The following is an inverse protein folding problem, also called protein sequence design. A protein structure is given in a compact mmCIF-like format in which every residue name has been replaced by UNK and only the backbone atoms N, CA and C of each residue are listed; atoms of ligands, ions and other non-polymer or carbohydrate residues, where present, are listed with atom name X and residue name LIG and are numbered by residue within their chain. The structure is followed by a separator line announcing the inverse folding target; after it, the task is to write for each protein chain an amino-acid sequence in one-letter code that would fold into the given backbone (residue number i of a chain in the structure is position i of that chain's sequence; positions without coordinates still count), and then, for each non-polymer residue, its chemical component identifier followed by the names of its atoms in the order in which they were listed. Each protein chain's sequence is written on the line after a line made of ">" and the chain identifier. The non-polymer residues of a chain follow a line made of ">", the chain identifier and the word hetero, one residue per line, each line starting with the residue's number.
data_IF_304301590882
#
_entry.id   IF_304301590882
#
_cell.length_a   1.000
_cell.length_b   1.000
_cell.length_c   1.000
_cell.angle_alpha   90.00
_cell.angle_beta   90.00
_cell.angle_gamma   90.00
#
_symmetry.space_group_name_H-M   'P 1'
#
loop_
_entity.id
_entity.type
_entity.pdbx_description
1 polymer ?
#
# COMPACT_ATOMS: atom_id res chain seq x y z
N UNK A 1 -18.50 9.58 -16.68
CA UNK A 1 -17.90 8.63 -16.85
C UNK A 1 -17.31 7.74 -15.56
N UNK A 2 -17.12 6.62 -15.39
CA UNK A 2 -17.14 6.23 -14.45
C UNK A 2 -15.45 5.94 -13.62
N UNK A 3 -15.69 6.10 -12.85
CA UNK A 3 -13.80 5.85 -12.33
C UNK A 3 -12.79 5.05 -12.72
N UNK A 4 -13.44 3.51 -12.62
CA UNK A 4 -13.02 2.12 -13.17
C UNK A 4 -12.60 2.56 -14.45
N UNK A 5 -13.89 3.32 -15.61
CA UNK A 5 -13.28 3.55 -17.07
C UNK A 5 -12.67 4.01 -16.90
N UNK A 6 -12.18 5.59 -16.60
CA UNK A 6 -11.37 6.07 -16.67
C UNK A 6 -9.59 5.57 -15.77
N UNK A 7 -9.43 4.85 -14.83
CA UNK A 7 -8.40 4.22 -14.44
C UNK A 7 -7.99 3.20 -15.08
N UNK A 8 -9.57 2.52 -15.91
CA UNK A 8 -8.81 1.13 -17.43
C UNK A 8 -8.32 2.36 -18.19
N UNK A 9 -8.51 3.13 -18.48
CA UNK A 9 -8.00 3.73 -20.27
C UNK A 9 -6.33 4.18 -19.99
N UNK A 10 -6.52 4.96 -18.45
CA UNK A 10 -5.32 6.24 -18.25
C UNK A 10 -4.17 5.17 -17.31
N UNK A 11 -4.67 4.48 -16.79
CA UNK A 11 -3.90 3.31 -15.75
C UNK A 11 -3.37 2.02 -16.17
N UNK A 12 -4.71 1.36 -16.09
CA UNK A 12 -4.64 -0.32 -16.44
C UNK A 12 -3.98 -0.67 -18.12
N UNK A 13 -4.61 -0.08 -19.07
CA UNK A 13 -4.47 -0.38 -20.10
C UNK A 13 -2.79 -0.11 -20.72
N UNK A 14 -2.74 0.87 -19.79
CA UNK A 14 -1.04 1.86 -19.90
C UNK A 14 -0.36 0.75 -19.27
N UNK A 15 -0.02 0.20 -18.49
CA UNK A 15 0.71 -0.71 -17.42
C UNK A 15 0.27 -2.32 -17.52
N UNK A 16 -0.77 -2.45 -18.86
CA UNK A 16 -1.15 -4.12 -18.55
C UNK A 16 -1.54 -4.49 -17.40
N UNK A 17 -2.13 -3.93 -17.19
CA UNK A 17 -2.99 -4.26 -15.73
C UNK A 17 -4.34 -5.08 -16.48
N UNK A 18 -4.86 -5.91 -15.91
CA UNK A 18 -5.61 -7.01 -16.27
C UNK A 18 -6.74 -7.31 -15.07
N UNK A 19 -6.02 -7.79 -14.02
CA UNK A 19 -6.99 -8.06 -12.47
C UNK A 19 -7.30 -7.01 -11.68
N UNK A 20 -7.67 -5.92 -12.28
CA UNK A 20 -8.43 -4.82 -11.63
C UNK A 20 -9.78 -4.23 -11.91
N UNK A 21 -10.70 -4.26 -10.64
CA UNK A 21 -11.88 -3.81 -10.79
C UNK A 21 -12.30 -2.91 -9.29
N UNK A 22 -13.67 -2.37 -9.33
CA UNK A 22 -14.70 -1.77 -8.34
C UNK A 22 -15.41 -3.09 -8.10
N UNK A 23 -16.06 -3.11 -9.32
CA UNK A 23 -16.89 -3.95 -9.88
C UNK A 23 -16.76 -5.58 -9.50
N UNK A 24 -16.51 -6.13 -8.42
CA UNK A 24 -16.62 -7.91 -8.12
C UNK A 24 -17.78 -8.73 -9.18
N UNK A 25 -18.84 -8.03 -8.65
CA UNK A 25 -20.07 -8.83 -9.03
C UNK A 25 -19.98 -9.31 -10.63
N UNK A 26 -19.11 -8.51 -11.28
CA UNK A 26 -18.94 -8.32 -13.37
C UNK A 26 -17.72 -9.45 -13.74
N UNK A 27 -16.42 -9.38 -12.45
CA UNK A 27 -15.36 -10.68 -12.05
C UNK A 27 -15.47 -12.25 -12.15
N UNK A 28 -16.07 -12.89 -12.14
CA UNK A 28 -16.44 -13.62 -12.06
C UNK A 28 -14.95 -14.90 -11.75
N UNK A 29 -14.06 -14.61 -12.78
CA UNK A 29 -12.79 -15.49 -12.69
C UNK A 29 -12.19 -14.91 -11.67
N UNK A 30 -11.99 -13.02 -11.06
CA UNK A 30 -11.45 -13.08 -9.79
C UNK A 30 -12.04 -13.08 -9.14
N UNK A 31 -13.38 -13.54 -8.43
CA UNK A 31 -14.48 -13.94 -7.29
C UNK A 31 -13.52 -15.39 -6.94
N UNK A 32 -13.89 -15.66 -8.12
CA UNK A 32 -13.23 -17.42 -7.64
C UNK A 32 -12.15 -17.67 -7.31
N UNK A 33 -11.16 -17.03 -7.84
CA UNK A 33 -9.83 -16.80 -6.97
C UNK A 33 -9.86 -15.66 -5.66
N UNK A 34 -10.36 -14.77 -5.03
CA UNK A 34 -10.47 -13.82 -4.34
C UNK A 34 -10.27 -14.55 -2.63
N UNK A 35 -8.85 -14.35 -2.16
CA UNK A 35 -8.93 -14.47 -0.81
C UNK A 35 -9.14 -14.07 0.23
N UNK A 36 -9.72 -14.89 1.19
CA UNK A 36 -10.70 -14.77 2.06
C UNK A 36 -9.71 -13.93 3.10
N UNK A 37 -10.84 -13.31 3.87
CA UNK A 37 -10.48 -12.26 4.76
C UNK A 37 -10.61 -13.00 5.79
N UNK A 38 -9.78 -12.86 6.81
CA UNK A 38 -9.37 -14.12 8.01
C UNK A 38 -8.98 -12.54 9.60
N UNK A 39 -9.58 -13.01 10.53
CA UNK A 39 -9.41 -12.41 11.96
C UNK A 39 -8.66 -13.04 12.83
N UNK A 40 -7.90 -12.31 13.53
CA UNK A 40 -7.38 -12.81 14.57
C UNK A 40 -8.16 -13.35 16.17
N UNK A 41 -8.12 -14.38 16.06
CA UNK A 41 -8.90 -15.03 17.42
C UNK A 41 -8.32 -15.87 18.26
N UNK A 42 -7.35 -14.85 18.88
CA UNK A 42 -6.15 -15.34 20.09
C UNK A 42 -5.61 -15.14 19.41
N UNK A 43 -4.37 -16.50 20.06
CA UNK A 43 -3.21 -16.99 18.91
C UNK A 43 -3.60 -17.14 17.35
N UNK A 44 -4.54 -17.57 17.46
CA UNK A 44 -5.12 -18.31 16.08
C UNK A 44 -5.95 -17.28 15.17
N UNK A 45 -6.22 -17.93 13.66
CA UNK A 45 -6.69 -16.74 12.88
C UNK A 45 -8.47 -18.23 12.88
N UNK A 46 -9.22 -17.13 12.40
CA UNK A 46 -10.67 -17.85 11.74
C UNK A 46 -10.90 -16.96 10.52
N UNK A 47 -11.76 -17.36 9.29
CA UNK A 47 -12.29 -16.66 8.24
C UNK A 47 -13.28 -15.96 9.23
N UNK A 48 -13.02 -14.42 8.44
CA UNK A 48 -14.21 -13.00 9.04
C UNK A 48 -15.74 -13.66 8.36
N UNK A 49 -16.33 -13.47 9.38
CA UNK A 49 -17.89 -13.79 9.07
C UNK A 49 -18.09 -13.09 8.21
N UNK A 50 -17.87 -11.96 8.33
CA UNK A 50 -18.60 -10.82 7.45
C UNK A 50 -17.44 -9.84 6.82
N UNK A 51 -17.27 -9.31 5.48
CA UNK A 51 -16.52 -8.13 5.29
C UNK A 51 -16.92 -7.15 5.23
N UNK A 52 -16.40 -5.96 5.34
CA UNK A 52 -16.73 -4.54 5.74
C UNK A 52 -17.10 -3.86 4.45
N UNK A 53 -16.81 -4.70 3.20
CA UNK A 53 -17.03 -4.09 1.73
C UNK A 53 -18.02 -4.75 0.88
N UNK A 54 -18.98 -4.02 0.84
CA UNK A 54 -20.13 -3.91 -0.16
C UNK A 54 -19.82 -4.44 -1.74
N UNK A 55 -21.16 -5.73 -2.23
CA UNK A 55 -20.89 -6.12 -2.91
C UNK A 55 -22.17 -6.89 -3.21
N UNK A 56 -22.76 -6.69 -4.37
CA UNK A 56 -22.49 -5.52 -5.26
C UNK A 56 -22.25 -3.87 -4.38
N UNK A 57 -21.11 -2.93 -5.28
CA UNK A 57 -21.11 -1.66 -5.40
C UNK A 57 -22.27 -0.92 -6.35
N UNK A 58 -22.83 -0.04 -5.81
CA UNK A 58 -23.56 1.31 -6.73
C UNK A 58 -22.41 2.28 -7.50
N UNK A 59 -21.51 2.27 -6.86
CA UNK A 59 -20.37 3.28 -7.43
C UNK A 59 -19.14 2.85 -7.14
N UNK A 60 -17.96 3.43 -7.85
CA UNK A 60 -16.98 3.16 -7.81
C UNK A 60 -16.17 4.10 -6.59
N UNK A 61 -15.56 3.61 -5.38
CA UNK A 61 -14.79 3.64 -4.28
C UNK A 61 -13.72 3.90 -4.36
N UNK A 62 -13.39 5.33 -4.87
CA UNK A 62 -11.44 5.12 -4.95
C UNK A 62 -10.81 5.51 -3.90
N UNK A 63 -11.28 5.31 -2.66
CA UNK A 63 -10.69 5.53 -1.29
C UNK A 63 -10.38 4.19 -0.96
N UNK A 64 -10.93 2.90 -1.27
CA UNK A 64 -11.08 1.81 -0.43
C UNK A 64 -11.03 0.47 -1.45
N UNK A 65 -12.25 0.85 -2.92
CA UNK A 65 -13.31 -0.04 -3.26
C UNK A 65 -12.83 -1.17 -4.72
N UNK A 66 -11.37 -0.85 -4.87
CA UNK A 66 -10.78 -1.48 -5.87
C UNK A 66 -9.84 -3.00 -5.45
N UNK A 67 -10.37 -3.98 -5.71
CA UNK A 67 -9.92 -5.32 -6.16
C UNK A 67 -8.63 -5.51 -7.15
N UNK A 68 -8.11 -6.12 -6.57
CA UNK A 68 -6.66 -6.45 -7.60
C UNK A 68 -5.81 -7.73 -6.82
N UNK A 69 -4.77 -8.22 -7.47
CA UNK A 69 -3.66 -8.63 -7.03
C UNK A 69 -2.67 -8.03 -6.78
N UNK A 70 -1.31 -8.33 -6.06
CA UNK A 70 0.06 -7.93 -5.68
C UNK A 70 0.56 -7.70 -6.80
N UNK A 71 0.45 -8.70 -8.25
CA UNK A 71 1.41 -8.49 -9.47
C UNK A 71 0.77 -6.85 -10.28
N UNK A 72 -0.69 -6.75 -10.08
CA UNK A 72 -1.37 -5.89 -10.80
C UNK A 72 -0.85 -4.22 -10.19
N UNK A 73 -0.74 -4.70 -9.12
CA UNK A 73 -0.64 -3.23 -7.83
C UNK A 73 0.56 -3.06 -8.34
N UNK A 74 1.48 -4.15 -8.22
CA UNK A 74 2.91 -3.70 -8.58
C UNK A 74 3.50 -2.77 -10.12
N UNK A 75 2.47 -3.87 -10.93
CA UNK A 75 2.42 -3.32 -12.56
C UNK A 75 2.39 -1.69 -12.17
N UNK A 76 1.19 -0.87 -11.71
CA UNK A 76 1.06 0.06 -11.82
C UNK A 76 2.31 1.08 -10.72
N UNK A 77 2.91 0.69 -9.88
CA UNK A 77 3.77 1.11 -9.06
C UNK A 77 5.03 1.45 -10.51
N UNK A 78 5.03 0.28 -11.21
CA UNK A 78 6.06 0.52 -12.28
C UNK A 78 6.40 1.57 -12.79
N UNK A 79 5.14 1.31 -13.29
CA UNK A 79 4.42 2.38 -14.84
C UNK A 79 4.52 3.37 -13.54
N UNK A 80 4.51 4.04 -12.18
CA UNK A 80 4.85 5.24 -11.91
C UNK A 80 6.37 5.54 -11.86
N UNK A 81 7.53 4.39 -11.25
CA UNK A 81 8.80 4.84 -11.06
C UNK A 81 9.00 4.92 -12.65
N UNK A 82 8.55 4.41 -13.70
CA UNK A 82 9.27 4.74 -15.03
C UNK A 82 8.30 5.58 -15.76
N UNK A 83 7.84 6.81 -14.84
CA UNK A 83 6.88 7.94 -15.46
C UNK A 83 5.91 7.47 -16.65
N UNK A 84 5.51 5.76 -17.07
CA UNK A 84 4.22 5.96 -18.12
C UNK A 84 3.06 5.95 -17.61
N UNK A 85 3.00 6.83 -16.26
CA UNK A 85 1.49 6.62 -15.74
C UNK A 85 1.68 8.42 -15.85
N UNK A 86 2.39 9.30 -15.33
CA UNK A 86 2.29 10.60 -15.11
C UNK A 86 3.67 11.48 -15.35
N UNK A 87 4.14 12.16 -15.30
CA UNK A 87 5.57 12.85 -15.97
C UNK A 87 6.64 12.57 -14.48
N UNK A 88 7.44 12.60 -14.92
CA UNK A 88 8.61 12.26 -13.83
C UNK A 88 8.65 13.72 -12.79
N UNK A 89 8.56 14.55 -13.10
CA UNK A 89 8.29 15.87 -12.31
C UNK A 89 7.27 16.03 -11.43
N UNK A 90 6.62 15.81 -11.97
CA UNK A 90 4.64 15.36 -10.80
C UNK A 90 4.77 14.11 -10.49
N UNK A 91 5.52 12.72 -10.63
CA UNK A 91 6.22 11.90 -10.03
C UNK A 91 7.25 12.31 -8.51
N UNK A 92 7.79 13.00 -8.68
CA UNK A 92 8.44 13.63 -7.37
C UNK A 92 7.96 14.53 -7.08
N UNK A 93 7.03 15.17 -7.49
CA UNK A 93 6.02 16.13 -6.41
C UNK A 93 5.74 15.25 -5.15
N UNK A 94 4.85 13.96 -5.89
CA UNK A 94 3.92 13.31 -5.10
C UNK A 94 4.94 12.44 -3.84
N UNK A 95 6.08 12.88 -3.92
CA UNK A 95 7.11 12.42 -2.72
C UNK A 95 7.62 13.76 -2.08
N UNK A 96 7.41 14.78 -2.36
CA UNK A 96 7.58 15.72 -1.24
C UNK A 96 6.29 16.20 -0.22
N UNK A 97 6.90 16.87 0.81
CA UNK A 97 6.05 17.01 2.20
C UNK A 97 4.97 17.94 1.27
N UNK A 98 3.54 18.10 1.80
CA UNK A 98 2.61 18.59 1.46
C UNK A 98 1.67 19.34 2.63
N UNK A 99 2.06 18.66 3.75
CA UNK A 99 1.79 19.21 4.71
C UNK A 99 2.74 20.23 5.15
N UNK A 100 2.14 21.71 5.43
CA UNK A 100 2.85 22.96 6.36
C UNK A 100 3.25 22.39 7.89
N UNK A 101 2.65 21.79 8.63
CA UNK A 101 2.58 21.64 9.44
C UNK A 101 2.51 19.73 10.01
N UNK A 102 3.12 18.82 10.58
CA UNK A 102 3.22 17.59 10.88
C UNK A 102 2.19 17.32 12.63
N UNK A 103 1.51 18.31 13.09
CA UNK A 103 0.86 18.36 14.15
C UNK A 103 -0.29 16.93 13.43
N UNK A 104 0.07 16.28 14.69
CA UNK A 104 -1.40 14.81 14.90
C UNK A 104 -0.48 13.50 13.97
N UNK A 105 0.33 13.74 13.07
CA UNK A 105 1.60 12.95 12.68
C UNK A 105 2.73 13.04 13.38
N UNK A 106 3.33 14.06 14.51
CA UNK A 106 4.51 14.16 15.15
C UNK A 106 4.44 13.60 16.20
N UNK A 107 3.26 12.56 16.70
CA UNK A 107 2.94 12.37 18.16
C UNK A 107 2.99 10.56 17.91
N UNK A 108 3.90 10.00 17.16
CA UNK A 108 3.92 8.57 17.30
C UNK A 108 3.80 7.60 18.00
N UNK A 109 4.21 8.08 19.21
CA UNK A 109 4.44 7.41 20.59
C UNK A 109 3.39 7.44 21.22
N UNK A 110 2.23 8.77 21.34
CA UNK A 110 1.66 8.90 21.95
C UNK A 110 0.46 7.85 21.62
N UNK A 111 0.49 7.29 20.33
CA UNK A 111 -0.98 6.48 19.51
C UNK A 111 -1.15 4.94 20.11
N UNK A 112 -1.77 4.37 19.92
CA UNK A 112 -2.06 3.23 20.52
C UNK A 112 -1.53 2.00 19.32
N UNK A 113 -0.72 0.77 19.64
CA UNK A 113 -0.06 0.21 18.59
C UNK A 113 -0.90 -0.31 17.49
N UNK A 114 -2.36 -0.46 17.75
CA UNK A 114 -3.00 -0.34 16.60
C UNK A 114 -3.31 0.49 14.94
N UNK A 115 -3.42 2.14 16.06
CA UNK A 115 -3.23 3.14 15.70
C UNK A 115 -2.14 3.70 14.58
N UNK A 116 -1.01 3.26 15.57
CA UNK A 116 0.48 3.42 14.63
C UNK A 116 0.94 2.47 13.53
N UNK A 117 0.31 0.88 13.98
CA UNK A 117 0.74 0.20 12.28
C UNK A 117 -0.67 0.50 11.48
N UNK A 118 -1.92 1.26 11.67
CA UNK A 118 -2.39 1.07 10.85
C UNK A 118 -2.12 2.49 9.75
N UNK A 119 -1.64 3.74 10.16
CA UNK A 119 -1.29 4.98 9.88
C UNK A 119 0.07 4.98 9.84
N UNK A 120 0.90 4.69 10.50
CA UNK A 120 2.10 4.67 10.09
C UNK A 120 3.61 3.61 9.66
N UNK A 121 2.19 2.01 9.71
CA UNK A 121 2.85 1.03 8.91
C UNK A 121 4.13 0.56 9.71
N UNK A 122 5.28 0.39 9.12
CA UNK A 122 6.43 -0.21 9.21
C UNK A 122 7.35 1.30 10.05
N UNK A 123 6.77 2.62 9.68
CA UNK A 123 7.78 3.41 10.37
C UNK A 123 8.01 3.71 11.38
N UNK A 124 9.34 3.40 12.13
CA UNK A 124 9.88 3.69 13.43
C UNK A 124 9.65 4.82 14.13
N UNK A 125 8.88 4.69 15.35
CA UNK A 125 8.49 5.67 16.31
C UNK A 125 9.22 7.23 16.13
N UNK A 126 10.15 7.03 15.67
CA UNK A 126 11.30 8.42 16.04
C UNK A 126 11.51 8.87 14.65
N UNK A 127 10.99 8.05 13.60
CA UNK A 127 11.38 8.84 12.45
C UNK A 127 10.30 9.89 11.95
N UNK A 128 10.64 11.55 11.45
CA UNK A 128 10.18 12.08 11.29
C UNK A 128 9.05 11.78 10.10
N UNK A 129 7.69 11.86 10.12
CA UNK A 129 6.83 12.08 9.20
C UNK A 129 6.34 13.47 8.03
N UNK A 130 6.14 13.34 7.13
CA UNK A 130 4.98 14.51 6.20
C UNK A 130 4.14 13.30 5.49
N UNK A 131 2.87 13.74 4.70
CA UNK A 131 2.44 13.92 4.00
C UNK A 131 2.55 14.34 2.73
N UNK A 132 2.61 13.23 1.94
CA UNK A 132 2.95 13.34 -0.07
C UNK A 132 1.21 13.35 -0.49
N UNK A 133 1.44 12.98 -1.84
CA UNK A 133 0.05 13.13 -2.50
C UNK A 133 -0.04 11.52 -2.90
N UNK A 134 -0.63 10.88 -1.61
CA UNK A 134 -0.89 9.74 -2.23
C UNK A 134 -0.28 8.70 -0.76
N UNK A 135 -0.09 9.36 0.09
CA UNK A 135 0.50 8.42 1.32
C UNK A 135 1.06 9.28 2.44
N UNK A 136 1.73 8.64 3.74
CA UNK A 136 2.67 9.17 4.35
C UNK A 136 4.34 9.43 3.59
N UNK A 137 4.62 10.01 4.01
CA UNK A 137 6.25 9.94 3.51
C UNK A 137 7.60 9.82 4.98
N UNK A 138 8.36 9.29 4.75
CA UNK A 138 9.39 9.09 6.08
C UNK A 138 10.39 10.12 5.99
N UNK A 139 10.37 11.01 6.45
CA UNK A 139 11.52 12.33 6.50
C UNK A 139 12.86 12.05 6.33
N UNK A 140 13.48 11.07 7.28
CA UNK A 140 14.43 10.34 7.28
C UNK A 140 14.66 8.73 6.59
N UNK A 141 15.96 8.41 6.57
CA UNK A 141 16.11 6.73 5.97
C UNK A 141 15.88 6.14 6.93
N UNK A 142 15.48 4.92 6.92
CA UNK A 142 14.76 3.90 7.61
C UNK A 142 16.37 2.96 7.28
N UNK A 143 17.13 2.33 8.35
CA UNK A 143 18.39 1.87 8.24
C UNK A 143 17.95 0.08 7.40
N UNK A 144 18.89 -0.25 6.97
CA UNK A 144 18.48 -1.48 5.82
C UNK A 144 17.38 -1.53 5.12
N UNK A 145 16.41 -0.64 5.05
CA UNK A 145 15.08 -0.55 4.49
C UNK A 145 15.19 0.34 3.49
N UNK A 146 13.86 1.67 3.59
CA UNK A 146 13.37 2.65 2.75
C UNK A 146 14.61 3.94 2.83
N UNK A 147 14.66 4.17 1.78
CA UNK A 147 15.50 5.57 1.74
C UNK A 147 14.45 7.04 2.30
N UNK A 148 15.21 7.89 2.94
CA UNK A 148 14.13 9.07 3.09
C UNK A 148 13.27 9.70 1.86
N UNK A 149 12.15 9.91 2.24
CA UNK A 149 10.64 10.70 1.11
C UNK A 149 10.40 9.45 0.29
N UNK A 150 10.60 8.20 0.92
CA UNK A 150 9.55 6.78 0.48
C UNK A 150 8.08 7.06 0.67
N UNK A 151 7.83 7.04 -0.62
CA UNK A 151 6.00 7.11 0.19
C UNK A 151 5.52 5.94 0.34
N UNK A 152 4.67 5.59 1.63
CA UNK A 152 3.90 4.38 1.77
C UNK A 152 2.30 4.94 2.20
N UNK A 153 1.48 3.65 2.40
CA UNK A 153 -0.16 3.88 3.15
C UNK A 153 -0.20 2.55 3.24
N UNK A 154 -1.45 2.61 4.05
CA UNK A 154 -2.34 1.04 4.12
C UNK A 154 -3.73 1.11 3.81
N UNK A 155 -4.26 -0.41 3.47
CA UNK A 155 -5.80 -0.27 3.43
C UNK A 155 -5.79 -1.56 3.87
N UNK A 156 -7.26 -1.20 4.60
CA UNK A 156 -7.36 -2.56 5.38
C UNK A 156 -8.16 -4.02 4.54
N UNK A 157 -7.76 -4.91 5.00
CA UNK A 157 -7.24 -5.66 6.40
C UNK A 157 -5.58 -6.11 6.55
N UNK A 158 -4.86 -5.03 7.19
CA UNK A 158 -3.53 -4.98 6.72
C UNK A 158 -2.66 -5.25 5.65
N UNK A 159 -3.09 -4.51 5.00
CA UNK A 159 -2.44 -4.39 3.37
C UNK A 159 -1.75 -3.11 3.53
N UNK A 160 -0.43 -3.36 2.92
CA UNK A 160 0.18 -2.44 2.75
C UNK A 160 1.09 -2.24 1.65
N UNK A 161 1.38 -0.70 1.52
CA UNK A 161 2.82 -0.56 0.03
C UNK A 161 3.65 0.56 0.34
N UNK A 162 4.71 0.50 -0.57
CA UNK A 162 5.52 1.44 -0.39
C UNK A 162 6.60 1.85 -1.78
N UNK A 163 6.57 2.73 -1.70
CA UNK A 163 7.50 3.07 -3.29
C UNK A 163 8.77 4.06 -2.86
N UNK A 164 10.19 4.04 -3.47
CA UNK A 164 11.43 4.38 -2.93
C UNK A 164 11.82 4.59 -4.60
N UNK A 165 11.81 5.98 -4.59
CA UNK A 165 12.35 6.51 -5.43
C UNK A 165 13.94 7.09 -5.68
N UNK A 166 14.71 6.32 -4.69
CA UNK A 166 15.80 6.68 -4.64
C UNK A 166 16.67 5.49 -5.17
N UNK A 167 15.69 4.22 -4.45
CA UNK A 167 16.25 2.86 -4.82
C UNK A 167 15.48 2.33 -5.85
N UNK A 168 14.50 3.04 -6.50
CA UNK A 168 13.60 2.29 -7.76
C UNK A 168 13.22 1.06 -7.00
N UNK A 169 12.42 0.78 -6.15
CA UNK A 169 11.97 -0.05 -5.39
C UNK A 169 10.66 0.54 -5.21
N UNK A 170 9.37 -0.71 -5.52
CA UNK A 170 8.03 -0.87 -5.02
C UNK A 170 8.32 -1.88 -4.31
N UNK A 171 7.04 -1.70 -3.63
CA UNK A 171 6.72 -3.17 -2.39
C UNK A 171 4.69 -3.10 -2.25
N UNK A 172 4.68 -4.23 -1.74
CA UNK A 172 3.60 -4.72 -1.98
C UNK A 172 2.95 -6.01 -0.80
N UNK A 173 2.67 -5.64 0.15
CA UNK A 173 2.35 -6.89 1.28
C UNK A 173 0.65 -6.78 1.71
N UNK A 174 -0.08 -8.15 1.29
CA UNK A 174 -1.71 -7.77 1.31
C UNK A 174 -1.66 -9.46 2.21
N UNK A 175 -2.02 -8.96 3.47
CA UNK A 175 -2.46 -10.06 4.20
C UNK A 175 -3.72 -10.47 4.60
N UNK A 176 -4.51 -9.73 4.02
CA UNK A 176 -6.08 -10.05 4.34
C UNK A 176 -6.37 -10.07 5.48
N UNK A 177 -6.20 -9.92 7.03
CA UNK A 177 -6.15 -10.03 8.46
C UNK A 177 -6.75 -9.08 8.90
N UNK A 178 -8.26 -9.36 9.88
CA UNK A 178 -8.25 -8.05 10.79
C UNK A 178 -7.92 -8.13 12.30
N UNK A 179 -7.92 -7.66 13.26
CA UNK A 179 -8.22 -6.27 13.28
C UNK A 179 -6.91 -5.13 12.42
N UNK A 180 -7.35 -4.13 11.64
CA UNK A 180 -6.32 -3.62 11.05
C UNK A 180 -5.48 -2.64 12.00
N UNK A 181 -4.28 -3.06 11.57
CA UNK A 181 -2.68 -2.86 12.95
C UNK A 181 -2.36 -3.70 13.48
N UNK A 182 -2.81 -5.29 13.21
CA UNK A 182 -2.74 -6.22 13.53
C UNK A 182 -0.48 -6.31 13.82
N UNK A 183 -0.20 -6.68 15.10
CA UNK A 183 1.18 -6.51 15.41
C UNK A 183 2.33 -7.68 14.66
N UNK A 184 1.72 -8.87 14.41
CA UNK A 184 2.32 -9.88 13.70
C UNK A 184 2.43 -9.61 12.17
N UNK A 185 1.39 -9.00 11.42
CA UNK A 185 1.09 -8.61 10.07
C UNK A 185 2.00 -7.23 10.20
N UNK A 186 2.46 -6.15 11.30
CA UNK A 186 3.32 -5.34 10.90
C UNK A 186 4.89 -5.76 11.10
N UNK A 187 5.11 -6.65 12.16
CA UNK A 187 6.10 -7.49 12.13
C UNK A 187 6.92 -8.07 10.69
N UNK A 188 5.64 -8.56 10.31
CA UNK A 188 6.05 -9.90 8.78
C UNK A 188 5.72 -8.70 8.09
N UNK A 189 5.51 -7.59 7.49
CA UNK A 189 5.82 -6.41 6.84
C UNK A 189 7.10 -5.79 7.31
N UNK A 190 7.65 -5.78 8.42
CA UNK A 190 9.02 -5.21 8.55
C UNK A 190 10.19 -6.05 8.25
N UNK A 191 10.03 -7.29 8.57
CA UNK A 191 11.07 -8.40 7.66
C UNK A 191 11.12 -8.94 6.56
N UNK A 192 9.87 -8.65 5.93
CA UNK A 192 9.74 -8.40 4.16
C UNK A 192 10.33 -7.74 3.49
N UNK A 193 9.99 -6.43 4.30
CA UNK A 193 11.01 -5.05 3.17
C UNK A 193 12.04 -4.93 3.80
N UNK A 194 13.27 -5.62 4.93
CA UNK A 194 14.41 -5.78 5.12
C UNK A 194 14.70 -6.94 3.71
N UNK A 195 14.38 -7.78 3.68
CA UNK A 195 14.57 -8.77 2.64
C UNK A 195 14.32 -7.82 1.36
N UNK A 196 13.07 -7.67 1.34
CA UNK A 196 13.41 -7.01 0.00
C UNK A 196 14.69 -6.35 -0.65
N UNK A 197 14.71 -4.98 0.41
CA UNK A 197 16.41 -4.27 0.62
C UNK A 197 17.23 -5.03 0.39
N UNK A 198 17.85 -5.89 0.92
CA UNK A 198 19.05 -6.87 1.13
C UNK A 198 18.85 -7.86 -0.32
N UNK A 199 17.65 -8.17 -1.16
CA UNK A 199 17.66 -8.83 -2.12
C UNK A 199 18.44 -7.52 -3.26
N UNK A 200 17.59 -6.61 -3.18
CA UNK A 200 17.97 -5.55 -4.26
C UNK A 200 19.68 -4.89 -4.30
N UNK A 201 20.01 -5.31 -2.99
CA UNK A 201 21.56 -4.72 -3.05
C UNK A 201 22.32 -6.24 -3.22
N UNK A 202 22.11 -6.85 -3.01
CA UNK A 202 22.43 -8.54 -3.58
C UNK A 202 22.80 -8.40 -5.08
N UNK A 203 21.28 -7.89 -5.84
CA UNK A 203 21.23 -7.52 -7.13
C UNK A 203 22.20 -6.93 -7.80
N UNK A 204 22.67 -5.45 -6.63
CA UNK A 204 23.46 -4.83 -7.59
C UNK A 204 24.75 -5.25 -8.12
N UNK A 205 25.34 -6.31 -6.93
CA UNK A 205 26.55 -6.92 -6.98
C UNK A 205 26.61 -7.73 -8.05
N UNK A 206 25.97 -8.27 -8.89
CA UNK A 206 26.26 -9.44 -9.76
C UNK A 206 26.20 -8.48 -10.93
#
# INVERSE_FOLDING_TARGET
>A
MRLGDYMKRHIFDVVGVKDATFHLETREDMRARSAKVWERAGDGLRVAAHTPWADPVDEDLGGGGLYSTVGELLKMYQGLLDGRLIRQDTVKTMFQPQLKTTAGLDNQPGHSTSYRNAVYNAVPPDTPVNFGLGGLINMAAIPGRRSSHSLTWSGMPNCYWWIDLEKGVAGVYLSQLTPTGDEQAIKLLTEFEKFVYESVEKLKDQ
#
